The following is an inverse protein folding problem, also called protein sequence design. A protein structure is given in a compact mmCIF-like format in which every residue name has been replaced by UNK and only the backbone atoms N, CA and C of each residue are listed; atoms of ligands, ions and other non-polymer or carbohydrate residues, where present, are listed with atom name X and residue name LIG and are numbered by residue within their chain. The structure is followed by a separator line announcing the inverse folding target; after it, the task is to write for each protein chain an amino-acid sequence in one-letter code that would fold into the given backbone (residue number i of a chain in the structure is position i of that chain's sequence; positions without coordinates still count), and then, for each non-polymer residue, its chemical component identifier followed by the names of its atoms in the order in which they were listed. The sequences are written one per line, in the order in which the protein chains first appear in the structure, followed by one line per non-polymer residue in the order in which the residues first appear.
data_IF_914154991941
#
_entry.id   IF_914154991941
#
_cell.length_a   1.000
_cell.length_b   1.000
_cell.length_c   1.000
_cell.angle_alpha   90.00
_cell.angle_beta   90.00
_cell.angle_gamma   90.00
#
_symmetry.space_group_name_H-M   'P 1'
#
loop_
_entity.id
_entity.type
_entity.pdbx_description
1 polymer ?
#
# COMPACT_ATOMS: atom_id res chain seq x y z
N UNK A 1 -14.95 -5.05 -8.01
CA UNK A 1 -13.36 -4.30 -8.02
C UNK A 1 -12.28 -4.73 -7.45
N UNK A 2 -11.32 -4.72 -7.95
CA UNK A 2 -9.64 -5.06 -7.67
C UNK A 2 -9.15 -4.31 -5.74
N UNK A 3 -9.47 -3.22 -5.70
CA UNK A 3 -9.20 -3.22 -4.54
C UNK A 3 -10.43 -3.11 -3.52
N UNK A 4 -10.76 -3.70 -2.43
CA UNK A 4 -11.16 -3.65 -1.56
C UNK A 4 -10.84 -3.33 0.01
N UNK A 5 -11.51 -2.34 0.51
CA UNK A 5 -10.90 -1.56 1.90
C UNK A 5 -11.35 -2.04 3.25
N UNK A 6 -10.35 -3.58 3.76
CA UNK A 6 -10.79 -3.81 5.18
C UNK A 6 -11.09 -2.83 6.17
N UNK A 7 -10.23 -2.10 6.21
CA UNK A 7 -10.64 -1.41 7.21
C UNK A 7 -9.81 -0.08 7.03
N UNK A 8 -10.00 1.03 7.42
CA UNK A 8 -9.82 2.50 7.29
C UNK A 8 -9.78 3.30 8.48
N UNK A 9 -10.94 3.18 9.91
CA UNK A 9 -11.52 3.58 10.29
C UNK A 9 -10.41 4.17 11.89
N UNK A 10 -8.97 3.35 11.68
CA UNK A 10 -8.21 3.52 12.79
C UNK A 10 -6.77 4.30 12.27
N UNK A 11 -5.34 3.90 12.70
CA UNK A 11 -4.48 4.44 12.34
C UNK A 11 -3.89 3.14 11.44
N UNK A 12 -4.30 2.24 11.13
CA UNK A 12 -4.12 0.86 10.48
C UNK A 12 -4.90 1.01 9.22
N UNK A 13 -4.16 1.21 8.41
CA UNK A 13 -5.52 0.86 6.63
C UNK A 13 -4.62 -0.45 6.22
N UNK A 14 -6.26 -1.14 6.35
CA UNK A 14 -5.87 -2.51 5.98
C UNK A 14 -6.71 -2.47 4.30
N UNK A 15 -6.09 -2.67 3.08
CA UNK A 15 -6.58 -3.33 1.90
C UNK A 15 -6.03 -3.86 1.55
N UNK A 16 -7.17 -4.67 0.29
CA UNK A 16 -6.97 -5.89 -0.73
C UNK A 16 -6.60 -5.60 -1.94
N UNK A 17 -5.97 -6.03 -2.72
CA UNK A 17 -5.86 -5.40 -4.13
C UNK A 17 -5.78 -7.02 -4.72
N UNK A 18 -7.22 -7.92 -5.62
CA UNK A 18 -6.82 -8.31 -6.66
C UNK A 18 -6.88 -8.26 -7.69
N UNK A 19 -6.55 -9.36 -8.88
CA UNK A 19 -5.93 -8.94 -10.28
C UNK A 19 -5.12 -7.50 -10.25
N UNK A 20 -5.49 -6.86 -11.08
CA UNK A 20 -4.52 -5.76 -11.70
C UNK A 20 -4.79 -4.51 -10.98
N UNK A 21 -3.75 -4.09 -10.59
CA UNK A 21 -4.14 -2.43 -9.96
C UNK A 21 -4.04 -1.45 -11.21
N UNK A 22 -4.93 -0.84 -11.58
CA UNK A 22 -5.72 0.76 -12.22
C UNK A 22 -5.13 1.44 -11.41
N UNK A 23 -4.84 2.75 -12.26
CA UNK A 23 -4.28 3.40 -11.66
C UNK A 23 -5.50 4.39 -11.09
N UNK A 24 -6.89 4.41 -11.78
CA UNK A 24 -7.72 5.22 -10.99
C UNK A 24 -8.36 4.41 -9.24
N UNK A 25 -7.78 3.03 -9.09
CA UNK A 25 -8.05 2.66 -8.02
C UNK A 25 -6.75 3.27 -6.82
N UNK A 26 -5.49 3.02 -7.53
CA UNK A 26 -4.90 3.63 -6.82
C UNK A 26 -4.81 5.17 -6.34
N UNK A 27 -5.52 5.96 -7.06
CA UNK A 27 -5.92 7.49 -6.60
C UNK A 27 -6.93 7.21 -5.90
N UNK A 28 -7.92 6.21 -5.72
CA UNK A 28 -8.87 6.03 -4.65
C UNK A 28 -8.07 5.55 -2.95
N UNK A 29 -7.22 4.58 -3.34
CA UNK A 29 -6.49 4.65 -1.99
C UNK A 29 -5.37 5.49 -1.76
N UNK A 30 -5.00 6.31 -2.46
CA UNK A 30 -4.73 7.27 -2.14
C UNK A 30 -5.63 8.89 -1.06
N UNK A 31 -6.01 8.96 -1.71
CA UNK A 31 -7.49 9.61 -1.05
C UNK A 31 -8.35 9.02 0.15
N UNK A 32 -8.36 7.86 0.52
CA UNK A 32 -8.51 7.47 1.75
C UNK A 32 -7.22 7.38 2.39
N UNK A 33 -5.81 7.34 2.12
CA UNK A 33 -4.64 7.81 3.01
C UNK A 33 -4.75 8.94 3.29
N UNK A 34 -5.01 10.01 3.00
CA UNK A 34 -5.11 11.60 3.32
C UNK A 34 -5.94 11.33 3.76
N UNK A 35 -7.18 11.24 3.92
CA UNK A 35 -8.56 11.14 4.71
C UNK A 35 -7.84 10.61 6.35
N UNK A 36 -7.34 9.39 6.51
CA UNK A 36 -6.87 8.60 7.51
C UNK A 36 -5.71 9.74 8.10
N UNK A 37 -4.57 10.37 7.47
CA UNK A 37 -3.96 10.94 7.63
C UNK A 37 -4.30 12.72 8.50
N UNK A 38 -5.24 13.02 8.01
CA UNK A 38 -5.77 14.17 8.44
C UNK A 38 -6.37 13.85 9.78
N UNK A 39 -6.85 12.72 10.09
CA UNK A 39 -7.42 12.65 11.47
C UNK A 39 -6.46 11.90 12.23
N UNK A 40 -6.04 10.99 12.20
CA UNK A 40 -4.68 10.52 12.91
C UNK A 40 -3.43 11.32 12.98
N UNK A 41 -3.04 11.77 12.00
CA UNK A 41 -1.58 12.33 11.89
C UNK A 41 -0.54 11.42 11.50
N UNK A 42 -0.45 10.41 11.84
CA UNK A 42 0.40 9.40 11.04
C UNK A 42 -0.36 8.00 11.28
N UNK A 43 -0.20 7.34 10.12
CA UNK A 43 -1.02 5.84 9.66
C UNK A 43 -0.14 4.78 9.42
N UNK A 44 -0.18 3.97 9.73
CA UNK A 44 0.44 2.74 9.06
C UNK A 44 -0.47 1.62 8.29
N UNK A 45 0.57 0.95 7.01
CA UNK A 45 -0.48 0.46 5.67
C UNK A 45 -0.30 -0.94 5.78
N UNK A 46 -1.18 -1.86 5.44
CA UNK A 46 -1.44 -3.04 5.46
C UNK A 46 -1.60 -3.17 3.82
N UNK A 47 -0.99 -3.73 2.86
CA UNK A 47 -1.40 -3.53 1.77
C UNK A 47 -1.59 -5.61 1.15
N UNK A 48 -2.79 -6.34 0.64
CA UNK A 48 -2.84 -7.75 0.96
C UNK A 48 -2.62 -7.63 -0.88
N UNK A 49 -1.80 -8.74 -1.02
CA UNK A 49 -1.56 -9.00 -2.88
C UNK A 49 -2.29 -10.46 -2.79
N UNK A 50 -3.78 -10.48 -3.09
CA UNK A 50 -4.51 -11.62 -3.23
C UNK A 50 -4.81 -11.93 -4.87
N UNK A 51 -3.97 -12.76 -5.42
CA UNK A 51 -4.32 -13.24 -6.50
C UNK A 51 -3.62 -12.32 -7.87
N UNK A 52 -3.20 -10.90 -6.98
CA UNK A 52 -2.75 -9.88 -7.51
C UNK A 52 -1.65 -10.24 -9.32
N UNK A 53 -2.17 -9.46 -10.19
CA UNK A 53 -1.39 -9.56 -11.71
C UNK A 53 -0.63 -8.64 -12.36
N UNK A 54 -0.54 -7.72 -10.87
CA UNK A 54 0.48 -6.48 -11.50
C UNK A 54 -0.40 -4.83 -11.42
N UNK A 55 -0.05 -3.98 -12.28
CA UNK A 55 -0.14 -2.87 -12.35
C UNK A 55 -0.36 -2.62 -13.85
N UNK A 56 -1.67 -1.48 -13.83
CA UNK A 56 -2.32 -1.51 -15.30
C UNK A 56 -0.84 -0.55 -16.18
N UNK A 57 -1.16 -0.82 -17.03
CA UNK A 57 0.44 -0.75 -18.47
C UNK A 57 0.27 0.86 -18.62
N UNK A 58 -0.93 1.52 -18.58
CA UNK A 58 -1.17 2.87 -19.30
C UNK A 58 -1.49 3.58 -18.13
N UNK A 59 -1.70 2.95 -16.55
CA UNK A 59 -1.84 4.09 -15.89
C UNK A 59 -0.72 5.27 -15.62
N UNK A 60 -0.97 6.40 -15.38
CA UNK A 60 0.22 7.53 -15.15
C UNK A 60 0.67 7.09 -13.59
N UNK A 61 1.48 6.63 -13.70
CA UNK A 61 2.74 5.83 -12.40
C UNK A 61 3.50 6.91 -12.04
N UNK A 62 3.92 7.81 -12.90
CA UNK A 62 4.53 9.14 -12.33
C UNK A 62 4.47 10.18 -11.86
N UNK A 63 3.32 10.44 -11.07
CA UNK A 63 2.71 11.50 -10.04
C UNK A 63 3.33 10.75 -9.00
N UNK A 64 4.23 11.03 -8.61
CA UNK A 64 4.85 10.98 -7.06
C UNK A 64 4.14 12.09 -6.17
N UNK A 65 3.18 12.53 -6.13
CA UNK A 65 3.28 14.07 -5.68
C UNK A 65 2.60 13.47 -3.88
N UNK A 66 2.22 12.97 -3.73
CA UNK A 66 1.73 12.04 -2.51
C UNK A 66 2.83 11.61 -1.62
N UNK A 67 3.29 10.74 -2.79
CA UNK A 67 4.37 10.35 -1.67
C UNK A 67 5.79 11.16 -0.67
N UNK A 68 5.79 12.79 -1.97
CA UNK A 68 6.72 13.68 -1.86
C UNK A 68 5.95 14.42 -0.49
N UNK A 69 4.68 14.64 -0.76
CA UNK A 69 3.97 15.69 -0.22
C UNK A 69 3.79 14.92 1.92
N UNK A 70 3.17 13.65 1.45
CA UNK A 70 2.68 13.08 2.43
C UNK A 70 3.04 12.13 2.81
N UNK A 71 4.53 11.15 2.44
CA UNK A 71 4.66 9.88 2.66
C UNK A 71 5.20 10.00 4.23
N UNK A 72 5.56 10.96 4.36
CA UNK A 72 6.73 10.47 5.62
C UNK A 72 5.03 10.90 7.25
N UNK A 73 3.57 10.94 6.52
CA UNK A 73 3.31 10.21 7.53
C UNK A 73 2.53 8.89 7.83
N UNK A 74 3.22 7.80 6.82
CA UNK A 74 3.04 6.60 6.79
C UNK A 74 4.43 6.33 7.58
N UNK A 75 4.08 5.55 8.47
CA UNK A 75 5.24 5.46 9.31
C UNK A 75 5.55 3.98 9.04
N UNK A 76 4.95 2.95 8.78
CA UNK A 76 5.05 1.87 8.51
C UNK A 76 4.02 1.43 7.29
N UNK A 77 4.95 0.19 6.48
CA UNK A 77 4.43 -0.86 5.52
C UNK A 77 4.24 -1.69 5.34
N UNK A 78 3.53 -2.56 5.95
CA UNK A 78 3.67 -4.28 5.36
C UNK A 78 3.15 -4.53 4.05
N UNK A 79 3.79 -5.36 3.03
CA UNK A 79 2.97 -5.84 1.88
C UNK A 79 3.03 -7.15 1.40
N UNK A 80 1.76 -8.09 1.61
CA UNK A 80 1.73 -9.63 1.97
C UNK A 80 1.05 -10.11 0.71
N UNK A 81 2.35 -10.86 -0.17
CA UNK A 81 1.81 -11.98 -1.27
C UNK A 81 2.65 -12.33 -1.48
N UNK A 82 2.35 -13.01 -2.90
CA UNK A 82 4.13 -13.81 -3.54
C UNK A 82 4.64 -13.41 -3.61
N UNK A 83 5.85 -13.84 -3.18
CA UNK A 83 7.68 -13.22 -2.91
C UNK A 83 7.67 -13.31 -4.69
N UNK A 84 7.38 -13.70 -5.91
CA UNK A 84 7.12 -13.01 -7.19
C UNK A 84 7.10 -11.01 -7.06
N UNK A 85 5.93 -10.77 -6.59
CA UNK A 85 6.20 -9.65 -6.53
C UNK A 85 6.84 -8.43 -5.59
N UNK A 86 8.03 -9.37 -4.72
CA UNK A 86 8.55 -8.59 -3.57
C UNK A 86 9.16 -7.24 -4.32
N UNK A 87 10.44 -7.58 -5.25
CA UNK A 87 11.25 -6.55 -5.64
C UNK A 87 10.06 -5.61 -6.63
N UNK A 88 9.13 -5.84 -7.34
CA UNK A 88 8.20 -4.63 -7.94
C UNK A 88 7.21 -4.08 -6.99
N UNK A 89 7.01 -4.50 -5.89
CA UNK A 89 6.60 -4.22 -4.76
C UNK A 89 7.20 -2.88 -3.62
N UNK A 90 8.76 -3.11 -3.58
CA UNK A 90 9.32 -2.63 -3.06
C UNK A 90 9.88 -1.18 -3.96
N UNK A 91 10.25 -1.41 -5.38
CA UNK A 91 9.96 -0.51 -5.85
C UNK A 91 9.12 0.68 -6.24
N UNK A 92 7.82 0.13 -6.26
CA UNK A 92 6.42 0.74 -6.11
C UNK A 92 6.64 1.55 -4.92
N UNK A 93 6.73 1.06 -4.25
CA UNK A 93 6.82 1.53 -2.82
C UNK A 93 8.03 2.78 -2.44
N UNK A 94 9.27 2.69 -3.39
CA UNK A 94 10.28 3.36 -2.75
C UNK A 94 11.13 3.20 -1.61
N UNK A 95 10.80 1.97 -1.28
CA UNK A 95 11.46 1.12 -0.10
C UNK A 95 12.91 1.58 -0.09
N UNK A 96 13.58 2.27 0.76
CA UNK A 96 15.58 2.37 0.96
C UNK A 96 15.49 3.97 0.28
N UNK A 97 14.13 5.10 -0.30
CA UNK A 97 14.28 6.25 -0.47
C UNK A 97 13.35 7.55 0.32
N UNK A 98 12.55 6.40 1.67
CA UNK A 98 12.10 7.50 2.22
C UNK A 98 11.56 6.80 3.49
N UNK A 99 11.79 7.59 4.73
CA UNK A 99 11.68 6.88 5.91
C UNK A 99 10.57 5.72 6.56
N UNK A 100 9.71 5.66 5.66
CA UNK A 100 8.77 4.63 5.97
C UNK A 100 9.31 3.27 6.02
N UNK A 101 9.29 2.41 7.17
CA UNK A 101 9.84 0.97 7.04
C UNK A 101 8.92 0.08 6.50
N UNK A 102 9.62 -0.61 5.46
CA UNK A 102 8.79 -1.35 4.56
C UNK A 102 9.12 -2.66 4.32
N UNK A 103 8.05 -3.64 4.70
CA UNK A 103 8.57 -5.13 4.81
C UNK A 103 7.52 -6.07 3.71
N UNK A 104 8.27 -7.08 3.55
CA UNK A 104 7.15 -7.56 3.00
C UNK A 104 7.10 -8.88 3.62
N UNK A 105 5.91 -9.67 3.17
CA UNK A 105 5.50 -10.94 4.02
C UNK A 105 4.90 -12.13 3.06
N UNK A 106 5.28 -13.23 3.24
CA UNK A 106 4.36 -14.31 2.21
C UNK A 106 3.14 -14.39 3.14
N UNK A 107 1.95 -14.71 2.07
CA UNK A 107 0.69 -14.73 2.61
C UNK A 107 0.38 -15.68 3.46
N UNK A 108 1.27 -17.05 4.10
CA UNK A 108 1.32 -17.63 5.13
C UNK A 108 1.56 -16.22 6.47
N UNK A 109 1.93 -15.54 5.65
CA UNK A 109 2.71 -14.90 7.41
C UNK A 109 1.71 -13.28 7.23
N UNK A 110 -0.05 -13.48 7.12
CA UNK A 110 -0.56 -12.49 7.27
C UNK A 110 -0.67 -11.56 8.43
N UNK A 111 -0.77 -12.75 9.78
CA UNK A 111 -1.33 -12.28 10.96
C UNK A 111 0.37 -11.73 11.95
N UNK A 112 1.54 -12.08 10.99
CA UNK A 112 2.20 -11.24 11.72
C UNK A 112 2.85 -9.79 11.03
N UNK A 113 2.59 -9.79 9.64
CA UNK A 113 2.38 -8.52 9.11
C UNK A 113 1.30 -7.50 10.08
N UNK A 114 -0.10 -7.99 9.90
CA UNK A 114 -0.70 -7.47 10.69
C UNK A 114 -0.06 -7.04 12.50
N UNK A 115 0.49 -7.22 13.00
CA UNK A 115 1.06 -7.28 14.37
C UNK A 115 2.45 -6.01 13.82
N UNK A 116 3.08 -5.77 12.95
CA UNK A 116 4.11 -4.85 12.60
C UNK A 116 3.30 -3.41 13.15
#
# INVERSE_FOLDING_TARGET
MPVEIIDASGKLLQIKIRGMLKKADYDRIIQIAKEAIAREGKVRALSILDGFEGWERHGDWGDVSFMMEQGQHIEKMAVVGDEKWKDDAFAFTAKGFRPTAIEFFPLSRLNAARST
#
